data_IF_489831561333
#
_entry.id   IF_489831561333
#
_cell.length_a   1.000
_cell.length_b   1.000
_cell.length_c   1.000
_cell.angle_alpha   90.00
_cell.angle_beta   90.00
_cell.angle_gamma   90.00
#
_symmetry.space_group_name_H-M   'P 1'
#
loop_
_entity.id
_entity.type
_entity.pdbx_description
1 polymer ?
#
# COMPACT_ATOMS: atom_id res chain seq x y z
N UNK A 1 -49.25 20.21 43.77
CA UNK A 1 -48.51 19.01 43.85
C UNK A 1 -47.93 18.74 42.64
N UNK A 2 -46.49 18.71 42.52
CA UNK A 2 -45.65 18.50 41.36
C UNK A 2 -46.12 18.40 39.66
N UNK A 3 -45.15 18.94 39.54
CA UNK A 3 -44.74 18.87 37.59
C UNK A 3 -43.55 18.07 37.58
N UNK A 4 -43.21 17.10 37.49
CA UNK A 4 -42.12 16.40 37.48
C UNK A 4 -41.22 16.69 36.33
N UNK A 5 -40.42 17.23 35.58
CA UNK A 5 -39.00 17.51 34.68
C UNK A 5 -38.44 16.17 34.55
N UNK A 6 -39.07 15.46 33.17
CA UNK A 6 -37.82 14.31 33.11
C UNK A 6 -36.55 14.93 32.21
N UNK A 7 -35.60 13.86 32.42
CA UNK A 7 -34.18 14.55 32.06
C UNK A 7 -34.39 14.47 30.56
N UNK A 8 -33.86 15.12 29.03
CA UNK A 8 -33.60 14.44 28.00
C UNK A 8 -31.99 13.38 28.14
N UNK A 9 -32.37 12.46 27.91
CA UNK A 9 -30.84 11.48 27.70
C UNK A 9 -30.80 11.77 26.33
N UNK A 10 -29.41 12.52 26.25
CA UNK A 10 -28.69 12.43 24.64
C UNK A 10 -28.30 11.73 24.08
N UNK A 11 -28.78 10.15 23.50
CA UNK A 11 -28.25 9.05 22.85
C UNK A 11 -27.31 9.71 21.93
N UNK A 12 -26.32 9.51 22.11
CA UNK A 12 -24.75 10.16 21.13
C UNK A 12 -24.80 8.73 20.22
N UNK A 13 -25.06 8.90 18.99
CA UNK A 13 -25.16 7.27 18.45
C UNK A 13 -23.40 7.37 18.01
N UNK A 14 -23.47 6.29 18.53
CA UNK A 14 -21.96 5.66 18.50
C UNK A 14 -22.33 5.04 17.22
N UNK A 15 -21.61 5.64 15.78
CA UNK A 15 -21.48 5.38 14.53
C UNK A 15 -20.56 4.38 14.94
N UNK A 16 -20.66 2.96 14.55
CA UNK A 16 -19.38 2.21 14.35
C UNK A 16 -17.93 2.49 13.30
N UNK A 17 -17.38 2.74 13.85
CA UNK A 17 -15.84 2.93 13.10
C UNK A 17 -15.79 2.00 11.62
N UNK A 18 -15.46 3.05 10.50
CA UNK A 18 -15.94 2.26 9.03
C UNK A 18 -14.83 1.22 8.91
N UNK A 19 -15.92 -0.07 8.69
CA UNK A 19 -15.48 -1.23 9.02
C UNK A 19 -14.59 -1.29 7.36
N UNK A 20 -14.03 -0.16 6.44
CA UNK A 20 -13.25 -0.41 5.19
C UNK A 20 -12.17 0.16 4.97
N UNK A 21 -11.13 -0.29 4.19
CA UNK A 21 -9.78 0.40 4.05
C UNK A 21 -10.04 1.67 3.69
N UNK A 22 -9.53 2.78 4.24
CA UNK A 22 -9.47 3.74 3.34
C UNK A 22 -9.02 4.15 1.89
N UNK A 23 -7.76 3.46 1.68
CA UNK A 23 -6.99 3.33 0.42
C UNK A 23 -7.24 2.05 -0.42
N UNK A 24 -7.55 2.26 -1.63
CA UNK A 24 -7.50 1.16 -2.42
C UNK A 24 -6.29 1.85 -3.85
N UNK A 25 -5.40 0.87 -3.83
CA UNK A 25 -4.18 1.57 -4.57
C UNK A 25 -4.03 0.44 -5.73
N UNK A 26 -3.14 1.52 -6.67
CA UNK A 26 -2.60 0.71 -7.37
C UNK A 26 -0.97 1.80 -7.73
N UNK A 27 -0.19 0.35 -7.85
CA UNK A 27 1.27 1.32 -8.75
C UNK A 27 0.83 0.98 -9.95
N UNK A 28 0.79 2.02 -10.74
CA UNK A 28 0.79 1.98 -12.62
C UNK A 28 1.99 3.02 -12.80
N UNK A 29 2.89 3.29 -12.74
CA UNK A 29 4.40 3.86 -12.66
C UNK A 29 4.62 3.50 -13.99
N UNK A 30 4.69 2.46 -14.45
CA UNK A 30 5.18 1.88 -16.31
C UNK A 30 4.20 2.40 -17.06
N UNK A 31 3.50 2.93 -16.79
CA UNK A 31 2.28 3.52 -17.38
C UNK A 31 2.53 4.43 -18.88
N UNK A 32 3.49 5.28 -18.46
CA UNK A 32 4.06 5.93 -19.62
C UNK A 32 4.54 5.30 -20.52
N UNK A 33 5.56 4.59 -20.34
CA UNK A 33 6.73 3.73 -20.62
C UNK A 33 6.40 2.95 -21.81
N UNK A 34 4.77 2.39 -21.43
CA UNK A 34 3.69 1.35 -22.05
C UNK A 34 3.54 1.68 -23.34
N UNK A 35 3.04 3.29 -22.88
CA UNK A 35 1.93 3.85 -23.78
C UNK A 35 2.83 4.94 -24.82
N UNK A 36 4.05 5.00 -24.38
CA UNK A 36 5.82 5.55 -25.69
C UNK A 36 5.56 4.23 -25.91
N UNK A 37 5.72 3.12 -26.23
CA UNK A 37 5.69 1.69 -26.57
C UNK A 37 4.78 1.36 -27.16
N UNK A 38 3.69 2.07 -27.69
CA UNK A 38 2.24 1.81 -28.43
C UNK A 38 1.17 1.16 -27.87
N UNK A 39 1.08 0.84 -26.48
CA UNK A 39 0.45 -0.62 -25.42
C UNK A 39 -1.14 0.73 -25.42
N UNK A 40 -1.71 -0.04 -25.83
CA UNK A 40 -3.19 0.67 -25.03
C UNK A 40 -4.52 0.16 -24.24
N UNK A 41 -5.28 0.34 -23.32
CA UNK A 41 -5.95 -0.39 -22.38
C UNK A 41 -7.75 0.00 -23.19
N UNK A 42 -8.12 -1.06 -22.80
CA UNK A 42 -9.11 -1.10 -22.99
C UNK A 42 -10.48 -1.85 -22.19
N UNK A 43 -11.32 -0.85 -21.67
CA UNK A 43 -12.35 -1.04 -21.05
C UNK A 43 -13.72 -1.55 -21.84
N UNK A 44 -14.44 -2.86 -21.72
CA UNK A 44 -14.77 -3.47 -22.72
C UNK A 44 -15.12 -3.05 -23.83
N UNK A 45 -13.84 -3.24 -24.09
CA UNK A 45 -13.40 -3.01 -25.67
C UNK A 45 -13.13 -1.87 -26.01
N UNK A 46 -13.40 -0.72 -25.45
CA UNK A 46 -13.32 0.63 -25.48
C UNK A 46 -11.87 0.69 -25.53
N UNK A 47 -11.37 1.68 -26.19
CA UNK A 47 -9.96 2.21 -25.38
C UNK A 47 -9.82 3.74 -24.46
N UNK A 48 -9.37 3.12 -23.75
CA UNK A 48 -9.38 4.42 -22.82
C UNK A 48 -8.39 4.97 -21.55
N UNK A 49 -7.86 6.08 -21.50
CA UNK A 49 -7.16 6.11 -20.80
C UNK A 49 -6.93 5.23 -19.29
N UNK A 50 -5.95 4.76 -18.85
CA UNK A 50 -6.01 3.66 -17.86
C UNK A 50 -5.79 3.80 -16.38
N UNK A 51 -5.66 5.27 -16.23
CA UNK A 51 -6.02 5.85 -15.08
C UNK A 51 -7.59 5.48 -14.44
N UNK A 52 -7.87 5.84 -15.86
CA UNK A 52 -9.57 5.91 -15.34
C UNK A 52 -10.35 4.99 -15.63
N UNK A 53 -9.46 3.91 -15.77
CA UNK A 53 -10.12 2.45 -15.76
C UNK A 53 -9.84 1.71 -15.00
N UNK A 54 -8.90 2.41 -13.95
CA UNK A 54 -8.17 1.83 -12.32
C UNK A 54 -9.37 3.12 -11.66
N UNK A 55 -9.88 4.18 -12.10
CA UNK A 55 -10.67 5.35 -11.23
C UNK A 55 -11.88 4.82 -11.22
N UNK A 56 -12.34 4.24 -12.84
CA UNK A 56 -14.08 3.91 -12.57
C UNK A 56 -14.32 2.23 -11.74
N UNK A 57 -13.42 1.80 -11.30
CA UNK A 57 -13.34 0.95 -10.36
C UNK A 57 -12.61 0.86 -9.10
N UNK A 58 -12.86 1.89 -8.69
CA UNK A 58 -12.75 2.07 -7.09
C UNK A 58 -11.53 2.43 -6.61
N UNK A 59 -10.27 2.33 -7.34
CA UNK A 59 -8.78 3.32 -6.96
C UNK A 59 -8.70 4.15 -6.54
N UNK A 60 -8.54 4.59 -5.82
CA UNK A 60 -8.68 6.16 -5.01
C UNK A 60 -6.94 6.16 -5.01
N UNK A 61 -5.95 5.75 -4.93
CA UNK A 61 -4.62 5.98 -4.59
C UNK A 61 -4.09 5.73 -5.46
N UNK A 62 -2.96 6.78 -6.43
CA UNK A 62 -1.93 6.35 -7.29
C UNK A 62 -0.62 5.83 -6.41
N UNK A 63 -0.39 4.79 -6.04
CA UNK A 63 0.93 4.65 -5.70
C UNK A 63 2.02 5.64 -7.59
N UNK A 64 2.81 5.85 -7.39
CA UNK A 64 3.67 6.67 -8.25
C UNK A 64 5.51 6.37 -7.75
N UNK A 65 5.52 5.94 -8.01
CA UNK A 65 7.96 5.83 -7.92
C UNK A 65 8.23 6.88 -8.32
N UNK A 66 9.18 7.27 -8.27
CA UNK A 66 10.25 8.34 -8.44
C UNK A 66 11.63 8.13 -8.28
N UNK A 67 12.64 8.33 -9.63
CA UNK A 67 13.86 7.51 -9.46
C UNK A 67 14.61 9.13 -9.74
N UNK A 68 15.48 8.89 -9.04
CA UNK A 68 16.79 10.47 -9.66
C UNK A 68 16.70 10.43 -11.07
N UNK A 69 17.00 9.35 -11.91
CA UNK A 69 17.05 9.68 -13.37
C UNK A 69 16.55 8.50 -13.95
N UNK A 70 16.25 8.37 -15.22
CA UNK A 70 16.11 7.60 -16.17
C UNK A 70 14.24 7.84 -16.42
N UNK A 71 14.04 6.37 -16.54
CA UNK A 71 12.25 6.54 -17.23
C UNK A 71 11.25 6.76 -16.16
N UNK A 72 11.55 6.64 -14.90
CA UNK A 72 10.74 7.24 -13.96
C UNK A 72 11.35 8.32 -13.04
N UNK A 73 11.97 9.74 -14.20
CA UNK A 73 12.16 10.77 -13.18
C UNK A 73 11.09 11.75 -12.92
N UNK A 74 11.17 12.73 -11.94
CA UNK A 74 10.51 13.91 -11.48
C UNK A 74 9.52 14.36 -13.00
N UNK A 75 9.98 14.55 -13.93
CA UNK A 75 9.02 15.11 -14.89
C UNK A 75 8.13 13.65 -15.60
N UNK A 76 8.67 12.65 -15.34
CA UNK A 76 7.12 11.63 -16.19
C UNK A 76 6.39 11.18 -14.92
N UNK A 77 6.99 11.11 -13.65
CA UNK A 77 6.03 11.21 -12.46
C UNK A 77 5.15 12.02 -12.06
N UNK A 78 5.46 13.55 -12.37
CA UNK A 78 4.88 14.59 -12.22
C UNK A 78 2.99 14.58 -13.26
N UNK A 79 3.68 14.32 -14.22
CA UNK A 79 2.87 14.01 -15.69
C UNK A 79 1.88 13.26 -15.22
N UNK A 80 2.19 11.99 -14.49
CA UNK A 80 1.52 10.85 -14.32
C UNK A 80 0.67 11.30 -13.15
N UNK A 81 0.93 11.62 -11.90
CA UNK A 81 0.70 12.36 -10.73
C UNK A 81 -0.35 12.99 -11.41
N UNK A 82 -0.48 14.12 -11.92
CA UNK A 82 -1.23 14.49 -12.83
C UNK A 82 -2.38 13.76 -13.47
N UNK A 83 -2.27 12.81 -14.19
CA UNK A 83 -3.72 12.30 -14.80
C UNK A 83 -4.48 11.27 -13.62
N UNK A 84 -3.55 11.05 -12.64
CA UNK A 84 -3.77 10.16 -11.51
C UNK A 84 -4.59 11.39 -10.45
N UNK A 85 -4.46 12.54 -10.35
CA UNK A 85 -5.71 13.34 -9.73
C UNK A 85 -6.53 13.71 -10.51
N UNK A 86 -6.60 13.95 -11.84
CA UNK A 86 -7.61 14.23 -12.88
C UNK A 86 -8.46 13.08 -13.15
N UNK A 87 -8.03 11.88 -12.79
CA UNK A 87 -9.00 10.35 -12.80
C UNK A 87 -9.96 10.86 -11.24
N UNK A 88 -9.54 11.81 -10.31
CA UNK A 88 -10.19 11.44 -8.75
C UNK A 88 -8.98 10.85 -8.00
N UNK A 89 -7.77 10.13 -8.13
CA UNK A 89 -7.16 9.38 -7.09
C UNK A 89 -6.34 10.72 -6.43
N UNK A 90 -5.92 10.11 -5.48
CA UNK A 90 -4.81 10.83 -4.53
C UNK A 90 -3.33 9.92 -4.73
N UNK A 91 -2.22 10.91 -4.26
CA UNK A 91 -0.66 10.57 -4.72
C UNK A 91 0.08 10.18 -3.97
N UNK A 92 -0.20 8.87 -3.99
CA UNK A 92 1.15 8.21 -2.95
C UNK A 92 2.93 8.63 -3.62
N UNK A 93 3.53 9.32 -3.53
CA UNK A 93 4.79 9.45 -4.20
C UNK A 93 6.18 8.27 -3.44
N UNK A 94 6.25 7.78 -3.84
CA UNK A 94 7.34 6.33 -3.60
C UNK A 94 8.83 6.99 -4.29
N UNK A 95 9.57 7.52 -3.29
CA UNK A 95 11.38 7.65 -3.28
C UNK A 95 11.94 6.64 -3.47
N UNK A 96 12.57 6.37 -4.71
CA UNK A 96 13.29 4.63 -4.95
C UNK A 96 15.29 5.80 -4.33
N UNK A 97 15.33 6.33 -3.44
CA UNK A 97 16.57 6.70 -3.24
C UNK A 97 17.79 5.80 -3.06
N UNK A 98 18.89 5.97 -3.84
CA UNK A 98 19.37 4.56 -4.11
C UNK A 98 20.88 4.86 -3.89
N UNK A 99 21.05 5.06 -2.66
CA UNK A 99 22.04 5.53 -1.81
C UNK A 99 22.37 3.90 -1.34
N UNK A 100 23.91 3.55 -1.11
CA UNK A 100 24.32 2.19 -0.21
C UNK A 100 24.39 2.52 0.96
N UNK A 101 24.09 2.82 2.26
CA UNK A 101 24.42 2.96 2.99
C UNK A 101 24.68 1.84 4.49
N UNK A 102 25.45 1.74 5.00
CA UNK A 102 26.39 0.69 5.93
C UNK A 102 25.96 0.91 7.59
N UNK A 103 24.92 0.32 8.02
CA UNK A 103 24.57 0.71 9.76
C UNK A 103 23.49 1.20 9.59
N UNK A 104 23.35 1.51 10.78
CA UNK A 104 21.88 2.05 11.28
C UNK A 104 21.82 3.85 11.35
N UNK A 105 23.09 4.32 12.18
CA UNK A 105 23.21 5.84 12.11
C UNK A 105 23.33 6.23 10.90
N UNK A 106 23.78 6.06 9.70
CA UNK A 106 23.86 6.76 8.51
C UNK A 106 22.24 6.74 8.27
N UNK A 107 21.77 5.34 8.12
CA UNK A 107 20.19 5.26 7.86
C UNK A 107 19.55 6.67 8.21
N UNK A 108 19.45 6.33 9.74
CA UNK A 108 18.46 6.91 10.25
C UNK A 108 18.61 8.53 10.24
N UNK A 109 19.96 9.15 10.08
CA UNK A 109 20.15 10.37 9.83
C UNK A 109 19.58 11.04 8.28
N UNK A 110 20.02 10.26 7.42
CA UNK A 110 19.49 10.13 6.05
C UNK A 110 17.72 10.43 6.28
N UNK A 111 17.18 9.66 6.94
CA UNK A 111 15.67 9.45 6.94
C UNK A 111 15.05 10.26 7.36
N UNK A 112 15.79 10.49 8.38
CA UNK A 112 15.65 12.30 9.29
C UNK A 112 15.64 13.61 8.20
N UNK A 113 16.48 13.52 7.71
CA UNK A 113 16.73 14.68 6.82
C UNK A 113 15.79 14.40 5.51
N UNK A 114 15.35 13.10 5.02
CA UNK A 114 14.22 13.17 4.23
C UNK A 114 12.91 13.49 4.74
N UNK A 115 12.38 13.51 5.84
CA UNK A 115 11.39 13.69 6.43
C UNK A 115 11.30 15.49 6.68
N UNK A 116 12.24 15.99 7.15
CA UNK A 116 12.28 17.23 7.52
C UNK A 116 12.44 18.23 6.29
N UNK A 117 12.84 17.44 5.52
CA UNK A 117 12.28 17.90 3.68
C UNK A 117 11.36 18.10 3.33
N UNK A 118 10.55 17.44 3.31
CA UNK A 118 8.74 16.98 2.92
C UNK A 118 8.51 18.25 4.04
N UNK A 119 8.79 18.17 5.43
CA UNK A 119 8.04 18.75 6.30
C UNK A 119 8.43 20.78 5.77
N UNK A 120 9.47 20.92 5.51
CA UNK A 120 9.52 22.19 5.39
C UNK A 120 9.14 22.20 3.78
N UNK A 121 8.99 21.89 2.99
CA UNK A 121 8.52 21.75 1.52
C UNK A 121 6.87 22.41 1.47
N UNK A 122 5.98 22.03 2.29
CA UNK A 122 4.74 21.89 1.81
C UNK A 122 4.21 21.74 3.15
N UNK A 123 3.11 22.56 3.44
CA UNK A 123 2.13 23.27 4.32
C UNK A 123 0.13 23.09 3.75
N UNK A 124 -0.24 22.33 4.99
CA UNK A 124 0.13 20.92 5.18
C UNK A 124 1.51 20.32 4.49
N UNK A 125 1.80 19.54 5.32
CA UNK A 125 2.83 18.73 4.86
C UNK A 125 2.14 17.35 4.30
N UNK A 126 2.74 16.64 3.39
CA UNK A 126 1.87 14.97 3.23
C UNK A 126 2.52 13.87 4.35
N UNK A 127 1.54 13.17 4.60
CA UNK A 127 2.24 12.25 5.39
C UNK A 127 3.40 11.44 5.08
N UNK A 128 4.14 11.28 5.88
CA UNK A 128 5.25 10.64 5.54
C UNK A 128 5.41 9.15 6.07
N UNK A 129 5.52 8.10 4.98
CA UNK A 129 5.76 6.50 5.16
C UNK A 129 7.00 6.27 4.98
N UNK A 130 7.44 5.05 5.82
CA UNK A 130 8.33 4.56 5.72
C UNK A 130 8.15 2.93 5.46
N UNK A 131 8.42 2.88 4.43
CA UNK A 131 8.38 1.25 3.50
C UNK A 131 8.91 0.14 3.52
N UNK A 132 9.23 -0.87 4.43
CA UNK A 132 9.89 -2.07 4.70
C UNK A 132 9.33 -2.90 3.05
N UNK A 133 10.10 -3.92 2.98
CA UNK A 133 10.24 -5.36 2.56
C UNK A 133 8.96 -6.22 3.46
N UNK A 134 8.83 -7.88 3.12
CA UNK A 134 8.89 -8.46 4.15
C UNK A 134 7.85 -7.94 5.13
N UNK A 135 6.80 -7.68 5.04
CA UNK A 135 5.72 -7.88 6.41
C UNK A 135 5.18 -8.60 7.02
N UNK A 136 5.44 -9.50 6.65
CA UNK A 136 5.25 -10.77 7.32
C UNK A 136 6.44 -11.16 8.42
N UNK A 137 7.46 -10.80 8.43
CA UNK A 137 8.77 -11.36 8.95
C UNK A 137 8.77 -10.36 10.25
N UNK A 138 8.26 -10.69 11.10
CA UNK A 138 8.29 -9.67 12.47
C UNK A 138 9.86 -9.21 12.79
N UNK A 139 10.45 -10.33 12.90
CA UNK A 139 11.49 -10.62 13.17
C UNK A 139 13.08 -9.51 12.50
N UNK A 140 12.53 -9.48 11.25
CA UNK A 140 13.40 -8.43 9.98
C UNK A 140 12.57 -6.97 10.50
N UNK A 141 10.86 -6.95 10.91
CA UNK A 141 10.78 -5.16 10.63
C UNK A 141 10.98 -4.92 11.84
N UNK A 142 11.17 -5.63 13.02
CA UNK A 142 11.44 -5.04 14.50
C UNK A 142 12.98 -4.57 14.54
N UNK A 143 13.57 -5.66 14.24
CA UNK A 143 15.04 -5.71 14.17
C UNK A 143 15.00 -4.27 13.39
N UNK A 144 14.96 -4.09 11.93
CA UNK A 144 15.04 -2.55 11.71
C UNK A 144 14.90 -1.54 12.34
N UNK A 145 13.25 -1.31 12.40
CA UNK A 145 12.91 -0.52 13.36
C UNK A 145 13.60 -0.21 14.77
N UNK A 146 14.47 -1.24 15.58
CA UNK A 146 14.83 -1.09 16.56
C UNK A 146 15.92 -0.47 16.63
N UNK A 147 16.91 -0.61 15.35
CA UNK A 147 18.24 -0.08 15.17
C UNK A 147 17.85 1.53 13.90
N UNK A 148 16.83 1.29 13.69
CA UNK A 148 16.88 2.82 13.05
C UNK A 148 16.46 3.83 13.88
N UNK A 149 15.31 3.44 14.68
CA UNK A 149 14.59 4.63 15.59
C UNK A 149 15.56 4.39 16.85
N UNK A 150 16.89 3.64 17.00
CA UNK A 150 17.79 4.18 18.53
C UNK A 150 17.68 5.46 19.04
N UNK A 151 17.36 5.71 19.69
CA UNK A 151 17.22 7.14 20.78
C UNK A 151 18.79 7.40 20.80
N UNK A 152 19.50 6.97 20.56
CA UNK A 152 20.93 7.26 20.78
C UNK A 152 21.89 7.54 19.88
N UNK A 153 20.98 7.71 18.64
CA UNK A 153 21.45 8.66 16.75
C UNK A 153 21.39 9.82 17.18
N UNK A 154 22.02 10.72 17.45
CA UNK A 154 21.72 11.64 17.22
C UNK A 154 21.91 12.72 15.75
N UNK A 155 20.95 13.07 16.19
CA UNK A 155 20.04 13.31 14.95
C UNK A 155 19.37 12.71 13.33
N UNK A 156 18.77 11.27 14.73
CA UNK A 156 18.56 10.53 13.84
C UNK A 156 17.09 10.17 13.73
N UNK A 157 16.51 9.53 12.72
CA UNK A 157 14.94 9.31 13.01
C UNK A 157 14.03 9.15 13.87
N UNK A 158 12.81 9.45 14.40
CA UNK A 158 11.89 9.36 15.61
C UNK A 158 10.46 8.56 15.03
N UNK A 159 10.00 8.34 16.14
CA UNK A 159 8.67 8.34 15.54
C UNK A 159 7.61 9.86 15.32
N UNK A 160 7.59 10.54 15.78
CA UNK A 160 7.70 11.90 15.07
C UNK A 160 7.44 12.30 13.57
N UNK A 161 8.67 11.32 13.02
CA UNK A 161 8.96 11.60 11.82
C UNK A 161 8.01 10.94 10.57
N UNK A 162 7.56 9.94 11.08
CA UNK A 162 7.00 9.22 10.34
C UNK A 162 5.81 8.90 11.04
N UNK A 163 4.43 8.75 9.37
CA UNK A 163 2.90 8.96 9.95
C UNK A 163 2.21 7.84 9.70
N UNK A 164 3.14 6.91 8.56
CA UNK A 164 2.49 5.56 8.62
C UNK A 164 3.61 4.76 8.36
N UNK A 165 3.64 3.59 7.98
CA UNK A 165 4.13 2.20 8.24
C UNK A 165 3.60 1.05 6.84
N UNK A 166 4.73 0.96 5.42
CA UNK A 166 4.17 1.04 4.73
C UNK A 166 4.92 -0.69 4.65
N UNK A 167 4.10 -1.63 3.95
CA UNK A 167 4.99 -2.96 3.74
C UNK A 167 4.22 -3.64 2.45
N UNK A 168 5.56 -4.32 2.06
CA UNK A 168 5.24 -5.00 1.13
C UNK A 168 5.19 -6.65 1.52
N UNK A 169 4.31 -7.86 0.76
CA UNK A 169 3.90 -8.58 1.28
C UNK A 169 3.46 -10.02 -0.17
N UNK A 170 4.54 -10.42 -0.62
CA UNK A 170 4.44 -11.17 -2.17
C UNK A 170 3.94 -12.63 -1.62
N UNK A 171 3.02 -13.32 -2.14
CA UNK A 171 3.08 -14.83 -1.95
C UNK A 171 4.48 -16.31 -2.39
N UNK A 172 5.15 -15.14 -3.29
CA UNK A 172 5.94 -16.48 -4.43
C UNK A 172 7.55 -16.00 -4.19
N UNK A 173 7.99 -15.02 -3.24
CA UNK A 173 9.32 -14.87 -2.75
C UNK A 173 10.15 -16.20 -1.64
N UNK A 174 8.98 -17.18 -1.16
CA UNK A 174 9.31 -17.72 0.00
C UNK A 174 8.02 -18.39 0.38
N UNK A 175 7.49 -19.69 1.02
CA UNK A 175 6.21 -20.05 1.76
C UNK A 175 6.51 -19.73 3.35
N UNK A 176 6.81 -18.82 3.89
CA UNK A 176 6.76 -17.94 5.13
C UNK A 176 5.79 -16.64 5.24
N UNK A 177 6.12 -16.35 3.79
CA UNK A 177 4.64 -14.81 3.68
C UNK A 177 3.25 -15.57 4.00
N UNK A 178 2.55 -15.90 5.15
CA UNK A 178 1.57 -16.25 5.16
C UNK A 178 0.58 -15.02 5.96
N UNK A 179 -0.87 -15.23 6.24
CA UNK A 179 -1.77 -14.25 6.65
C UNK A 179 -1.55 -14.02 7.76
N UNK A 180 -1.24 -15.27 8.39
CA UNK A 180 -1.05 -15.78 9.54
C UNK A 180 -0.07 -14.69 9.96
N UNK A 181 1.25 -14.97 9.41
CA UNK A 181 1.93 -14.35 10.53
C UNK A 181 1.94 -12.32 9.47
N UNK A 182 1.44 -11.98 8.52
CA UNK A 182 1.27 -11.04 8.55
C UNK A 182 0.36 -10.11 9.83
N UNK A 183 -0.91 -10.96 9.89
CA UNK A 183 -1.60 -10.53 11.19
C UNK A 183 -0.75 -10.39 12.49
N UNK A 184 0.29 -11.30 12.73
CA UNK A 184 1.12 -11.25 13.90
C UNK A 184 1.87 -9.85 13.71
N UNK A 185 2.96 -9.27 12.53
CA UNK A 185 3.67 -8.73 12.69
C UNK A 185 2.70 -7.28 12.67
N UNK A 186 1.78 -7.12 12.04
CA UNK A 186 0.88 -6.35 11.66
C UNK A 186 0.24 -5.83 12.96
N UNK A 187 -0.09 -6.81 13.82
CA UNK A 187 -0.74 -6.42 15.37
C UNK A 187 0.09 -5.80 15.91
N UNK A 188 1.58 -6.63 15.88
CA UNK A 188 2.60 -5.79 16.78
C UNK A 188 3.53 -4.64 16.05
N UNK A 189 2.90 -4.28 14.63
CA UNK A 189 3.15 -3.02 14.28
C UNK A 189 2.26 -1.85 14.80
N UNK A 190 1.35 -2.06 15.22
CA UNK A 190 -0.09 -1.50 15.16
C UNK A 190 0.20 -1.16 16.90
N UNK A 191 0.68 -2.36 17.55
CA UNK A 191 0.33 -1.73 19.35
C UNK A 191 1.70 -1.79 19.73
N UNK A 192 2.76 -1.81 18.66
CA UNK A 192 3.99 -1.18 19.57
C UNK A 192 4.19 0.76 19.24
N UNK A 193 4.19 0.47 17.88
CA UNK A 193 4.45 2.23 17.05
C UNK A 193 3.15 2.92 17.32
N UNK A 194 2.36 2.32 17.56
CA UNK A 194 0.52 3.24 17.11
C UNK A 194 0.87 4.44 15.97
N UNK A 195 0.89 3.67 14.80
CA UNK A 195 1.14 4.38 13.36
C UNK A 195 0.14 3.52 12.31
N UNK A 196 -0.13 4.64 11.99
CA UNK A 196 -1.29 3.75 10.84
C UNK A 196 -0.34 3.06 9.64
N UNK A 197 -0.86 2.32 9.58
CA UNK A 197 0.16 1.25 8.25
C UNK A 197 -1.35 0.68 7.48
N UNK A 198 -0.21 -0.02 6.35
CA UNK A 198 -0.81 -0.09 4.69
C UNK A 198 -0.17 -1.09 4.07
N UNK A 199 -0.26 -2.50 3.06
CA UNK A 199 0.47 -3.32 2.48
C UNK A 199 0.32 -1.86 1.39
N UNK A 200 1.86 -1.97 0.91
CA UNK A 200 1.77 -0.93 0.09
C UNK A 200 2.18 -1.49 -1.26
N UNK A 201 2.49 -2.76 -1.56
CA UNK A 201 3.09 -3.84 -2.54
C UNK A 201 2.78 -4.80 -2.40
N UNK A 202 1.73 -5.42 -3.23
CA UNK A 202 1.56 -7.53 -3.62
C UNK A 202 0.85 -7.32 -5.11
N UNK A 203 1.02 -8.60 -5.23
CA UNK A 203 0.68 -9.36 -6.46
C UNK A 203 0.20 -11.19 -6.46
N UNK A 204 -0.81 -11.33 -7.17
CA UNK A 204 -1.04 -12.72 -6.47
C UNK A 204 -0.99 -13.27 -8.37
N UNK A 205 -0.62 -14.37 -8.48
CA UNK A 205 -0.48 -14.97 -9.77
C UNK A 205 -1.51 -15.42 -10.63
N UNK A 206 -2.16 -15.01 -11.72
CA UNK A 206 -3.20 -16.02 -12.22
C UNK A 206 -2.82 -17.03 -13.21
N UNK A 207 -1.47 -17.16 -13.62
CA UNK A 207 -0.82 -18.19 -13.77
C UNK A 207 0.51 -18.69 -12.93
N UNK A 208 1.01 -19.94 -12.72
CA UNK A 208 2.26 -20.12 -11.93
C UNK A 208 2.31 -21.02 -12.11
N UNK A 209 3.57 -22.08 -12.55
CA UNK A 209 4.02 -23.03 -12.21
C UNK A 209 5.76 -23.39 -11.63
N UNK A 210 5.24 -24.35 -10.81
CA UNK A 210 6.71 -24.85 -10.39
C UNK A 210 7.13 -23.89 -8.96
N UNK A 211 6.13 -22.69 -8.64
CA UNK A 211 6.64 -21.86 -7.64
C UNK A 211 5.55 -22.34 -6.65
N UNK A 212 6.16 -22.52 -5.46
CA UNK A 212 5.13 -22.98 -4.03
C UNK A 212 4.66 -21.46 -3.71
N UNK A 213 3.20 -21.11 -3.35
CA UNK A 213 3.04 -19.78 -3.08
C UNK A 213 2.71 -20.42 -1.75
N UNK A 214 2.89 -19.05 -0.65
CA UNK A 214 2.86 -18.91 0.69
C UNK A 214 1.36 -19.49 1.30
N UNK A 215 -0.11 -19.23 0.46
CA UNK A 215 -1.27 -19.27 0.61
C UNK A 215 -2.06 -20.45 -0.13
N UNK A 216 -1.55 -21.92 -0.32
CA UNK A 216 -1.99 -22.63 -1.60
C UNK A 216 -2.78 -23.00 -1.54
N UNK A 217 -4.23 -22.91 -0.42
CA UNK A 217 -5.81 -22.39 -0.33
C UNK A 217 -6.14 -21.67 -1.56
N UNK A 218 -5.79 -20.74 -1.61
CA UNK A 218 -5.69 -20.15 -2.84
C UNK A 218 -5.44 -20.42 -4.53
N UNK A 219 -6.60 -20.54 -4.69
CA UNK A 219 -6.51 -21.14 -5.90
C UNK A 219 -5.81 -19.65 -7.23
N UNK A 220 -4.20 -20.55 -7.81
CA UNK A 220 -4.05 -19.87 -8.99
C UNK A 220 -4.96 -19.41 -10.30
N UNK A 221 -5.31 -17.86 -10.26
CA UNK A 221 -6.26 -17.48 -11.17
C UNK A 221 -6.98 -16.72 -11.36
N UNK A 222 -7.58 -15.85 -11.75
CA UNK A 222 -7.91 -14.91 -11.74
C UNK A 222 -8.85 -14.39 -10.46
N UNK A 223 -9.42 -15.34 -9.92
CA UNK A 223 -10.48 -15.41 -8.90
C UNK A 223 -9.23 -15.84 -7.76
N UNK A 224 -8.40 -16.30 -7.59
CA UNK A 224 -7.39 -16.17 -6.75
C UNK A 224 -6.71 -14.94 -6.19
N UNK A 225 -6.38 -14.04 -7.04
CA UNK A 225 -6.13 -12.97 -7.27
C UNK A 225 -7.12 -11.45 -6.46
N UNK A 226 -8.91 -11.75 -6.38
CA UNK A 226 -9.71 -11.14 -5.54
C UNK A 226 -9.56 -12.05 -3.79
N UNK A 227 -9.23 -12.85 -3.61
CA UNK A 227 -8.91 -14.20 -2.77
C UNK A 227 -8.07 -13.15 -1.68
N UNK A 228 -7.03 -13.50 -2.72
CA UNK A 228 -5.99 -12.78 -1.99
C UNK A 228 -6.19 -11.45 -1.60
N UNK A 229 -6.17 -10.73 -2.50
CA UNK A 229 -6.64 -8.63 -1.72
C UNK A 229 -7.57 -9.05 -0.77
N UNK A 230 -8.82 -9.70 -0.81
CA UNK A 230 -9.80 -9.71 -0.17
C UNK A 230 -8.98 -10.71 1.55
N UNK A 231 -8.53 -11.42 1.28
CA UNK A 231 -7.86 -11.76 2.83
C UNK A 231 -6.87 -10.92 3.24
N UNK A 232 -6.40 -10.22 2.37
CA UNK A 232 -5.32 -9.35 3.26
C UNK A 232 -5.93 -8.57 3.60
N UNK A 233 -7.23 -7.77 2.85
CA UNK A 233 -8.12 -6.76 3.73
C UNK A 233 -8.70 -7.46 5.19
N UNK A 234 -8.62 -8.29 5.12
CA UNK A 234 -9.67 -8.81 6.25
C UNK A 234 -8.59 -9.11 7.40
N UNK A 235 -7.40 -9.55 7.17
CA UNK A 235 -6.52 -8.85 7.81
C UNK A 235 -6.19 -7.90 8.58
N UNK A 236 -6.51 -6.91 7.82
CA UNK A 236 -5.81 -5.69 8.60
C UNK A 236 -6.96 -5.04 9.15
N UNK A 237 -8.09 -5.33 8.25
CA UNK A 237 -9.42 -5.09 9.36
C UNK A 237 -9.35 -5.18 10.84
N UNK A 238 -8.92 -6.87 10.79
CA UNK A 238 -8.89 -7.18 11.97
C UNK A 238 -7.93 -7.11 13.12
N UNK A 239 -6.54 -6.95 12.50
CA UNK A 239 -5.67 -5.89 13.42
C UNK A 239 -6.44 -4.47 13.81
N UNK A 240 -6.82 -3.64 12.68
CA UNK A 240 -7.17 -2.42 13.00
C UNK A 240 -8.53 -2.45 14.14
N UNK A 241 -9.33 -3.57 14.41
CA UNK A 241 -10.33 -4.10 15.57
C UNK A 241 -9.78 -4.10 16.84
N UNK A 242 -8.45 -4.12 16.67
CA UNK A 242 -7.53 -4.37 18.17
C UNK A 242 -6.92 -3.48 18.73
N UNK A 243 -6.60 -2.23 18.15
CA UNK A 243 -5.54 -1.25 17.80
C UNK A 243 -6.83 0.35 17.97
N UNK A 244 -7.20 0.90 19.46
CA UNK A 244 -7.85 2.14 19.67
C UNK A 244 -6.99 3.75 18.82
N UNK A 245 -6.04 3.67 18.29
CA UNK A 245 -4.88 4.46 18.03
C UNK A 245 -4.76 4.86 16.68
N UNK A 246 -3.78 2.75 16.15
CA UNK A 246 -3.30 2.80 14.71
C UNK A 246 -4.40 2.73 13.80
N UNK A 247 -4.62 3.30 12.42
CA UNK A 247 -5.86 2.61 11.72
C UNK A 247 -5.01 1.54 10.62
N UNK A 248 -5.61 0.66 10.13
CA UNK A 248 -5.44 0.12 8.32
C UNK A 248 -5.68 0.42 7.27
N UNK A 249 -5.06 1.46 6.69
CA UNK A 249 -5.40 2.43 5.72
C UNK A 249 -5.88 1.84 4.27
N UNK A 250 -4.83 0.74 3.97
CA UNK A 250 -5.26 0.42 2.42
C UNK A 250 -4.73 -0.83 1.80
N UNK A 251 -4.68 -1.37 0.93
CA UNK A 251 -3.73 -1.98 -0.40
C UNK A 251 -3.26 -1.33 -1.31
N UNK A 252 -2.09 -1.77 -1.72
CA UNK A 252 -1.73 -1.29 -2.88
C UNK A 252 -1.77 -2.78 -3.98
N UNK A 253 -1.89 -2.82 -4.66
CA UNK A 253 -2.04 -3.84 -6.04
C UNK A 253 -0.66 -3.34 -7.12
N UNK A 254 0.54 -3.72 -6.86
CA UNK A 254 1.49 -3.86 -7.31
C UNK A 254 1.80 -3.34 -9.69
N UNK A 255 1.41 -2.81 -9.95
CA UNK A 255 1.40 -2.93 -11.34
C UNK A 255 0.71 -3.89 -11.99
N UNK A 256 -0.47 -3.47 -11.61
CA UNK A 256 -1.31 -4.54 -12.23
C UNK A 256 -1.69 -4.65 -14.04
N UNK A 257 -1.08 -3.28 -14.86
CA UNK A 257 -1.36 -3.01 -16.09
C UNK A 257 -0.01 -3.28 -16.58
N UNK A 258 1.20 -4.03 -16.25
CA UNK A 258 2.37 -3.94 -16.85
C UNK A 258 2.31 -5.09 -18.03
N UNK A 259 1.82 -4.53 -18.97
CA UNK A 259 1.86 -5.51 -20.12
C UNK A 259 2.92 -5.99 -20.97
N UNK A 260 3.83 -6.76 -20.99
CA UNK A 260 4.60 -7.25 -21.47
C UNK A 260 5.98 -7.64 -20.54
N UNK A 261 5.71 -7.32 -19.32
CA UNK A 261 5.89 -7.87 -17.78
C UNK A 261 5.27 -8.90 -16.72
N UNK A 262 4.73 -9.34 -17.37
CA UNK A 262 3.35 -10.14 -16.94
C UNK A 262 3.94 -10.83 -15.45
N UNK A 263 5.04 -11.45 -15.52
CA UNK A 263 5.46 -12.18 -14.04
C UNK A 263 5.65 -10.92 -13.26
N UNK A 264 6.29 -9.79 -13.22
CA UNK A 264 6.24 -8.76 -12.54
C UNK A 264 7.72 -9.12 -11.26
N UNK A 265 8.73 -9.63 -12.28
CA UNK A 265 9.90 -9.96 -11.29
C UNK A 265 9.96 -11.05 -10.68
N UNK A 266 8.63 -12.27 -10.37
CA UNK A 266 8.78 -13.08 -10.06
C UNK A 266 9.15 -14.51 -10.63
N UNK A 267 8.42 -15.38 -10.64
CA UNK A 267 9.06 -16.63 -11.35
C UNK A 267 7.87 -17.23 -12.02
N UNK A 268 6.59 -17.02 -11.07
CA UNK A 268 5.00 -17.07 -12.03
C UNK A 268 5.63 -16.11 -13.45
N UNK A 269 4.18 -16.96 -14.14
CA UNK A 269 3.95 -16.58 -15.47
C UNK A 269 3.46 -15.23 -15.93
N UNK A 270 2.35 -14.69 -14.80
CA UNK A 270 1.31 -13.98 -14.90
C UNK A 270 0.72 -13.50 -13.57
N UNK A 271 1.59 -12.13 -12.99
CA UNK A 271 0.71 -11.59 -11.92
C UNK A 271 0.32 -10.28 -12.01
N UNK A 272 0.06 -9.94 -12.88
CA UNK A 272 -0.50 -8.55 -13.32
C UNK A 272 -2.02 -8.69 -13.43
N UNK A 273 -3.12 -8.07 -13.02
CA UNK A 273 -4.33 -7.80 -13.16
C UNK A 273 -5.40 -8.27 -14.51
N UNK A 274 -5.91 -8.71 -15.03
CA UNK A 274 -6.77 -9.14 -16.20
C UNK A 274 -7.74 -7.78 -16.01
N UNK A 275 -8.15 -6.89 -16.74
CA UNK A 275 -8.92 -5.59 -16.77
C UNK A 275 -10.22 -6.06 -16.41
N UNK A 276 -10.80 -7.59 -16.29
CA UNK A 276 -12.16 -8.09 -15.89
C UNK A 276 -12.27 -7.87 -14.22
N UNK A 277 -11.04 -7.13 -13.76
CA UNK A 277 -10.97 -7.83 -12.51
C UNK A 277 -11.60 -7.34 -11.78
N UNK A 278 -11.81 -5.83 -11.83
CA UNK A 278 -12.55 -4.52 -11.64
C UNK A 278 -14.78 -4.80 -11.76
N UNK A 279 -14.53 -5.87 -12.82
CA UNK A 279 -16.23 -6.15 -13.25
C UNK A 279 -17.04 -6.58 -12.28
N UNK A 280 -16.14 -7.36 -11.41
CA UNK A 280 -17.19 -7.92 -10.13
C UNK A 280 -17.19 -6.81 -8.75
N UNK A 281 -19.00 -6.83 -8.80
CA UNK A 281 -19.18 -5.76 -7.62
C UNK A 281 -18.53 -6.21 -6.32
N UNK A 282 -18.21 -5.30 -5.55
CA UNK A 282 -17.90 -5.98 -4.18
C UNK A 282 -16.59 -6.06 -3.77
N UNK A 283 -15.20 -5.57 -4.22
CA UNK A 283 -14.50 -5.60 -3.43
C UNK A 283 -14.12 -3.87 -2.82
N UNK A 284 -14.38 -3.13 -2.92
CA UNK A 284 -15.20 -1.58 -1.87
C UNK A 284 -16.05 -1.31 -1.36
N UNK A 285 -17.45 -2.32 -1.29
CA UNK A 285 -18.69 -0.97 -0.65
C UNK A 285 -19.71 -2.30 -0.15
N UNK A 286 -19.53 -2.68 0.69
CA UNK A 286 -20.68 -2.90 1.91
C UNK A 286 -19.81 -3.18 3.38
#
# INVERSE_FOLDING_TARGET
>A
MNLLALPLVLLLSLLPASLALSYHCADFSSLPVLEASGQTYTDYGIVKPYEDILASRGTNLARIRVWTAGDYNLTASLALAKRAVRAGMEVYVDLHFSDSLSGFTPLSQLLHSAATGVRAALSPPPQIMIHLANGWDWGGVSWWYNGTLDASIAGGLTLADIDTMGFSFYPFYGTTATLENLKESMGNVSTLYHKDFMVVETDWPANCTGTALSEPTVPISIQGQETWVSDIRNVLLEVDSISPVAKALGICYWEPGWIGNAGLGSTCAMSILSIRFFMGRTLMGV
#
